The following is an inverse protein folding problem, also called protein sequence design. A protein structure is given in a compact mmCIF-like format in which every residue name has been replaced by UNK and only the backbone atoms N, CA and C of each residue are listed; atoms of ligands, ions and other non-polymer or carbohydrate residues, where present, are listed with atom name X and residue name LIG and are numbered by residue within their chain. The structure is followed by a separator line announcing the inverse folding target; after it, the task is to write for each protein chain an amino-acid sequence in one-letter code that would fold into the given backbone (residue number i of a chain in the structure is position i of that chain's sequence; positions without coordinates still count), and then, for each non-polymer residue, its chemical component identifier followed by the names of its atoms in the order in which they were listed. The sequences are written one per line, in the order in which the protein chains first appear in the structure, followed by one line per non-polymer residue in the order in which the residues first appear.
data_IF_013453479812
#
_entry.id   IF_013453479812
#
_cell.length_a   1.000
_cell.length_b   1.000
_cell.length_c   1.000
_cell.angle_alpha   90.00
_cell.angle_beta   90.00
_cell.angle_gamma   90.00
#
_symmetry.space_group_name_H-M   'P 1'
#
loop_
_entity.id
_entity.type
_entity.pdbx_description
1 polymer ?
#
# COMPACT_ATOMS: atom_id res chain seq x y z
N UNK A 1 -17.27 -5.43 16.37
CA UNK A 1 -17.70 -6.52 16.80
C UNK A 1 -18.94 -6.47 17.93
N UNK A 2 -20.11 -7.33 17.68
CA UNK A 2 -21.46 -7.70 18.07
C UNK A 2 -21.15 -8.84 19.96
N UNK A 3 -20.05 -8.66 20.72
CA UNK A 3 -19.82 -9.18 21.97
C UNK A 3 -21.09 -8.35 22.67
N UNK A 4 -21.32 -7.21 22.75
CA UNK A 4 -21.89 -6.39 23.78
C UNK A 4 -21.15 -6.47 25.25
N UNK A 5 -19.43 -6.53 25.18
CA UNK A 5 -19.02 -6.67 26.34
C UNK A 5 -18.92 -8.14 27.03
N UNK A 6 -19.63 -9.21 26.15
CA UNK A 6 -19.52 -10.35 26.73
C UNK A 6 -18.53 -11.01 26.11
N UNK A 7 -17.36 -11.99 27.12
CA UNK A 7 -16.23 -12.43 26.90
C UNK A 7 -16.83 -13.42 25.43
N UNK A 8 -15.79 -13.08 24.69
CA UNK A 8 -15.76 -13.58 22.88
C UNK A 8 -14.23 -14.03 22.68
N UNK A 9 -14.64 -15.49 21.95
CA UNK A 9 -13.60 -16.19 20.89
C UNK A 9 -13.59 -15.17 19.59
N UNK A 10 -12.53 -15.18 18.87
CA UNK A 10 -12.30 -14.86 17.40
C UNK A 10 -11.15 -15.54 16.77
N UNK A 11 -11.80 -16.62 15.83
CA UNK A 11 -11.30 -17.29 15.48
C UNK A 11 -10.34 -16.90 13.75
N UNK A 12 -9.24 -16.36 13.75
CA UNK A 12 -9.05 -16.11 12.35
C UNK A 12 -7.85 -16.59 11.97
N UNK A 13 -8.22 -17.35 10.24
CA UNK A 13 -6.85 -18.14 9.82
C UNK A 13 -5.86 -17.24 9.02
N UNK A 14 -5.25 -16.56 9.78
CA UNK A 14 -3.96 -15.90 9.96
C UNK A 14 -2.43 -16.74 9.84
N UNK A 15 -1.80 -17.07 9.22
CA UNK A 15 -0.68 -17.91 8.77
C UNK A 15 0.51 -16.99 8.79
N UNK A 16 1.63 -17.40 9.85
CA UNK A 16 2.62 -16.77 9.89
C UNK A 16 3.40 -16.51 9.00
N UNK A 17 3.87 -17.47 7.67
CA UNK A 17 4.32 -17.61 6.50
C UNK A 17 3.65 -16.78 5.71
N UNK A 18 2.72 -16.01 5.88
CA UNK A 18 1.81 -15.15 4.65
C UNK A 18 2.89 -13.93 4.59
N UNK A 19 3.20 -13.51 5.97
CA UNK A 19 4.28 -11.94 5.67
C UNK A 19 4.92 -11.81 6.82
N UNK A 20 5.94 -11.18 7.09
CA UNK A 20 6.43 -10.46 8.07
C UNK A 20 5.43 -10.04 9.13
N UNK A 21 4.43 -9.22 8.74
CA UNK A 21 3.81 -8.43 9.90
C UNK A 21 2.74 -9.30 10.38
N UNK A 22 2.23 -10.49 9.45
CA UNK A 22 1.41 -11.24 10.10
C UNK A 22 2.39 -12.47 11.17
N UNK A 23 4.03 -12.74 10.67
CA UNK A 23 4.52 -13.64 11.54
C UNK A 23 5.10 -12.39 12.89
N UNK A 24 5.34 -11.06 12.68
CA UNK A 24 5.00 -10.34 14.38
C UNK A 24 3.98 -10.41 15.02
N UNK A 25 2.80 -10.62 14.04
CA UNK A 25 1.63 -10.80 14.91
C UNK A 25 1.40 -11.92 16.06
N UNK A 26 1.81 -13.30 15.35
CA UNK A 26 1.91 -13.97 16.51
C UNK A 26 3.37 -14.16 17.31
N UNK A 27 4.45 -14.16 16.68
CA UNK A 27 5.71 -14.42 17.82
C UNK A 27 5.82 -12.96 18.54
N UNK A 28 4.96 -11.65 18.62
CA UNK A 28 5.06 -10.98 19.75
C UNK A 28 5.07 -11.21 21.10
N UNK A 29 6.01 -10.64 21.87
CA UNK A 29 5.49 -11.29 23.41
C UNK A 29 5.49 -10.42 24.27
N UNK A 30 5.41 -8.79 24.06
CA UNK A 30 4.33 -8.04 24.50
C UNK A 30 3.32 -7.73 24.46
N UNK A 31 2.42 -8.68 23.79
CA UNK A 31 0.94 -9.53 23.38
C UNK A 31 0.37 -9.82 24.71
N UNK A 32 -0.48 -9.04 25.23
CA UNK A 32 -1.44 -9.99 26.40
C UNK A 32 -1.78 -11.59 25.45
N UNK A 33 -1.88 -12.54 25.88
CA UNK A 33 -1.94 -13.95 25.66
C UNK A 33 -3.14 -14.38 26.83
N UNK A 34 -4.07 -15.18 26.18
CA UNK A 34 -4.71 -15.87 27.29
C UNK A 34 -4.68 -16.70 27.87
N UNK A 35 -3.29 -17.54 27.78
CA UNK A 35 -2.48 -18.35 28.57
C UNK A 35 -1.06 -18.49 27.97
N UNK A 36 -0.31 -18.60 29.05
CA UNK A 36 1.21 -19.12 28.88
C UNK A 36 1.51 -20.34 27.65
N UNK A 37 0.88 -20.96 27.52
CA UNK A 37 0.84 -22.26 26.97
C UNK A 37 0.26 -22.09 25.33
N UNK A 38 -0.27 -20.83 25.06
CA UNK A 38 -1.00 -20.40 23.84
C UNK A 38 -0.45 -19.31 23.45
N UNK A 39 0.86 -19.14 22.84
CA UNK A 39 0.81 -18.09 21.73
C UNK A 39 0.34 -17.80 20.99
N UNK A 40 -0.30 -18.40 20.24
CA UNK A 40 -0.89 -17.60 19.10
C UNK A 40 -2.55 -16.97 19.32
N UNK A 41 -2.19 -16.49 20.62
CA UNK A 41 -3.70 -15.91 20.86
C UNK A 41 -3.56 -14.01 21.46
N UNK A 42 -4.33 -13.60 20.98
CA UNK A 42 -4.06 -12.16 21.89
C UNK A 42 -5.51 -11.32 22.10
N UNK A 43 -5.12 -10.93 23.27
CA UNK A 43 -6.09 -9.71 24.05
C UNK A 43 -6.35 -8.86 22.50
N UNK A 44 -8.13 -8.99 22.16
CA UNK A 44 -8.60 -7.79 21.63
C UNK A 44 -8.93 -6.32 22.29
N UNK A 45 -9.03 -5.12 21.44
CA UNK A 45 -9.22 -3.84 22.17
C UNK A 45 -10.52 -4.08 22.91
N UNK A 46 -9.81 -3.68 24.22
CA UNK A 46 -11.73 -3.54 25.03
C UNK A 46 -11.31 -4.62 26.32
N UNK A 47 -10.20 -5.59 26.25
CA UNK A 47 -10.17 -6.48 27.07
C UNK A 47 -11.35 -7.78 27.06
N UNK A 48 -12.45 -7.62 26.29
CA UNK A 48 -13.66 -8.96 26.74
C UNK A 48 -13.69 -9.83 25.51
N UNK A 49 -12.92 -9.92 24.92
CA UNK A 49 -12.52 -11.15 23.25
C UNK A 49 -11.32 -11.01 23.32
N UNK A 50 -10.63 -12.45 22.48
CA UNK A 50 -9.88 -12.90 22.23
C UNK A 50 -9.29 -13.38 20.63
N UNK A 51 -8.35 -12.71 20.09
CA UNK A 51 -8.11 -13.34 18.49
C UNK A 51 -7.28 -14.57 19.12
N UNK A 52 -7.75 -15.73 18.23
CA UNK A 52 -7.37 -17.14 17.70
C UNK A 52 -6.57 -17.26 16.98
N UNK A 53 -5.17 -18.09 16.88
CA UNK A 53 -4.53 -18.41 14.99
C UNK A 53 -4.47 -19.85 15.60
N UNK A 54 -5.72 -20.66 14.87
CA UNK A 54 -5.43 -21.68 15.08
C UNK A 54 -4.80 -22.40 14.11
N UNK A 55 -4.40 -21.41 12.98
CA UNK A 55 -3.28 -22.43 11.99
C UNK A 55 -1.85 -21.40 11.05
N UNK A 56 -1.72 -20.97 12.29
CA UNK A 56 -0.37 -19.54 12.70
C UNK A 56 0.92 -20.47 12.46
N UNK A 57 1.21 -21.89 12.35
CA UNK A 57 1.88 -22.33 11.69
C UNK A 57 1.79 -23.14 10.63
N UNK A 58 0.64 -22.79 9.72
CA UNK A 58 0.69 -23.84 8.76
C UNK A 58 1.13 -23.18 7.46
N UNK A 59 1.62 -23.73 6.59
CA UNK A 59 2.22 -23.41 5.30
C UNK A 59 1.44 -23.36 3.78
N UNK A 60 1.48 -22.69 2.87
CA UNK A 60 0.64 -23.20 2.22
C UNK A 60 0.64 -24.32 1.24
N UNK A 61 1.37 -25.26 1.66
CA UNK A 61 1.21 -26.57 1.05
C UNK A 61 0.43 -27.26 2.02
N UNK A 62 0.46 -26.91 3.39
CA UNK A 62 -0.47 -27.83 4.58
C UNK A 62 -1.90 -27.71 4.04
N UNK A 63 -2.37 -26.30 3.86
CA UNK A 63 -4.09 -26.16 3.69
C UNK A 63 -3.89 -26.61 2.15
N UNK A 64 -3.32 -26.44 1.18
CA UNK A 64 -3.76 -27.41 0.07
C UNK A 64 -3.91 -29.21 0.32
N UNK A 65 -2.76 -29.28 0.82
CA UNK A 65 -2.95 -31.29 1.22
C UNK A 65 -3.84 -31.44 2.44
N UNK A 66 -4.43 -30.42 3.14
CA UNK A 66 -5.74 -31.31 4.08
C UNK A 66 -6.96 -30.70 2.79
N UNK A 67 -7.06 -29.81 2.22
CA UNK A 67 -8.53 -29.89 1.42
C UNK A 67 -7.84 -30.97 0.38
N UNK A 68 -7.13 -31.59 -0.16
CA UNK A 68 -7.01 -33.08 -1.04
C UNK A 68 -7.26 -34.22 -0.43
N UNK A 69 -6.93 -34.26 0.98
CA UNK A 69 -7.27 -35.44 2.35
C UNK A 69 -9.04 -35.22 2.63
N UNK A 70 -9.28 -34.00 3.01
CA UNK A 70 -10.49 -34.13 2.93
C UNK A 70 -11.67 -33.78 2.59
N UNK A 71 -11.86 -33.55 1.06
CA UNK A 71 -12.71 -33.39 0.33
C UNK A 71 -13.33 -32.57 0.46
N UNK A 72 -13.39 -31.53 1.50
CA UNK A 72 -13.74 -30.11 1.79
C UNK A 72 -14.01 -29.18 0.74
N UNK A 73 -14.98 -29.21 0.56
CA UNK A 73 -15.16 -27.34 -0.59
C UNK A 73 -14.39 -26.14 -0.35
N UNK A 74 -13.50 -25.58 -1.41
CA UNK A 74 -13.10 -24.34 -1.41
C UNK A 74 -13.56 -24.02 -2.93
N UNK A 75 -12.88 -22.76 -2.34
CA UNK A 75 -13.74 -21.45 -3.64
C UNK A 75 -13.18 -22.01 -5.08
N UNK A 76 -13.95 -22.47 -6.52
CA UNK A 76 -13.38 -22.88 -7.56
C UNK A 76 -12.61 -21.82 -8.50
N UNK A 77 -12.38 -20.80 -8.02
CA UNK A 77 -11.50 -19.44 -8.10
C UNK A 77 -9.99 -19.78 -8.04
N UNK A 78 -9.79 -20.51 -6.77
CA UNK A 78 -8.42 -21.15 -7.18
C UNK A 78 -8.05 -22.27 -7.71
N UNK A 79 -8.77 -22.98 -8.75
CA UNK A 79 -8.89 -24.19 -9.98
C UNK A 79 -8.76 -23.32 -10.75
N UNK A 80 -9.04 -22.05 -11.19
CA UNK A 80 -8.95 -21.32 -11.87
C UNK A 80 -7.91 -20.27 -12.51
N UNK A 81 -7.38 -19.76 -10.71
CA UNK A 81 -6.01 -19.36 -10.51
C UNK A 81 -5.38 -20.23 -11.09
N UNK A 82 -4.79 -21.77 -10.95
CA UNK A 82 -4.14 -22.92 -11.10
C UNK A 82 -3.76 -22.97 -12.41
N UNK A 83 -5.13 -23.15 -13.32
CA UNK A 83 -5.14 -23.57 -14.73
C UNK A 83 -4.10 -22.01 -15.41
N UNK A 84 -4.46 -21.36 -14.77
CA UNK A 84 -4.13 -19.87 -15.33
C UNK A 84 -2.71 -19.69 -14.97
N UNK A 85 -1.91 -20.89 -14.42
CA UNK A 85 -0.77 -20.50 -14.23
C UNK A 85 -0.10 -19.69 -12.77
N UNK A 86 -1.12 -19.84 -11.80
CA UNK A 86 -0.76 -18.94 -11.00
C UNK A 86 -0.27 -19.51 -9.87
N UNK A 87 1.33 -19.53 -9.20
CA UNK A 87 1.88 -20.23 -8.13
C UNK A 87 0.69 -20.14 -6.76
N UNK A 88 0.65 -21.29 -6.36
CA UNK A 88 -0.11 -21.56 -5.06
C UNK A 88 0.27 -20.21 -3.99
N UNK A 89 1.54 -19.89 -4.16
CA UNK A 89 1.75 -18.94 -2.68
C UNK A 89 1.09 -17.30 -3.53
N UNK A 90 0.61 -17.24 -4.40
CA UNK A 90 0.25 -16.26 -5.00
C UNK A 90 -1.39 -16.19 -5.18
N UNK A 91 -1.88 -17.15 -5.08
CA UNK A 91 -3.16 -16.89 -5.33
C UNK A 91 -4.10 -16.73 -4.03
N UNK A 92 -4.08 -15.45 -4.00
CA UNK A 92 -5.12 -14.67 -3.04
C UNK A 92 -6.34 -13.78 -3.94
N UNK A 93 -7.22 -14.11 -2.97
CA UNK A 93 -8.70 -13.28 -3.46
C UNK A 93 -8.61 -11.96 -2.36
N UNK A 94 -8.85 -11.28 -2.84
CA UNK A 94 -9.09 -9.62 -2.10
C UNK A 94 -9.59 -8.40 -3.05
N UNK A 95 -10.05 -7.39 -2.65
CA UNK A 95 -10.52 -6.31 -3.70
C UNK A 95 -9.00 -6.21 -4.34
N UNK A 96 -10.22 -5.30 -5.88
CA UNK A 96 -9.20 -5.86 -7.34
C UNK A 96 -7.82 -3.90 -6.95
N UNK A 97 -7.90 -3.26 -6.20
CA UNK A 97 -7.34 -2.25 -6.45
C UNK A 97 -6.53 -2.00 -5.42
N UNK A 98 -6.20 -2.98 -4.07
CA UNK A 98 -5.46 -3.08 -3.06
C UNK A 98 -3.53 -2.74 -3.52
N UNK A 99 -2.92 -2.00 -3.05
CA UNK A 99 -1.56 -2.03 -3.56
C UNK A 99 -0.91 -3.26 -3.57
N UNK A 100 -1.23 -4.63 -2.99
CA UNK A 100 -0.62 -5.54 -3.41
C UNK A 100 -1.81 -6.27 -4.47
N UNK A 101 -2.92 -6.23 -4.36
CA UNK A 101 -3.78 -6.77 -5.41
C UNK A 101 -3.84 -6.62 -6.93
N UNK A 102 -3.31 -5.22 -6.89
CA UNK A 102 -3.23 -4.59 -8.29
C UNK A 102 -2.55 -5.55 -9.06
N UNK A 103 -0.99 -5.64 -8.73
CA UNK A 103 -0.49 -6.85 -9.53
C UNK A 103 -1.19 -8.27 -10.34
N UNK A 104 -2.38 -8.52 -9.40
CA UNK A 104 -3.44 -9.60 -10.24
C UNK A 104 -4.09 -8.96 -10.92
N UNK A 105 -4.42 -7.48 -11.46
CA UNK A 105 -5.29 -7.41 -12.17
C UNK A 105 -5.61 -7.71 -13.49
N UNK A 106 -4.84 -8.50 -14.23
CA UNK A 106 -4.62 -9.04 -15.53
C UNK A 106 -5.48 -10.06 -15.31
N UNK A 107 -5.59 -10.99 -14.25
CA UNK A 107 -5.80 -12.19 -14.06
C UNK A 107 -7.70 -12.18 -14.04
N UNK A 108 -8.12 -10.76 -13.96
CA UNK A 108 -9.68 -10.75 -14.36
C UNK A 108 -10.09 -11.01 -15.54
N UNK A 109 -8.98 -10.58 -16.78
CA UNK A 109 -9.44 -10.66 -18.11
C UNK A 109 -9.61 -11.92 -18.32
N UNK A 110 -9.11 -12.91 -17.55
CA UNK A 110 -8.38 -14.47 -17.84
C UNK A 110 -9.83 -15.29 -17.08
N UNK A 111 -9.87 -15.12 -16.43
CA UNK A 111 -11.16 -15.53 -15.14
C UNK A 111 -12.38 -14.63 -14.91
N UNK A 112 -12.50 -13.76 -15.48
CA UNK A 112 -14.18 -13.11 -14.99
C UNK A 112 -14.06 -11.91 -15.78
N UNK A 113 -14.55 -12.23 -17.44
CA UNK A 113 -14.24 -11.62 -18.41
C UNK A 113 -15.35 -10.40 -19.10
N UNK A 114 -16.30 -10.48 -18.23
CA UNK A 114 -17.96 -10.01 -17.85
C UNK A 114 -17.34 -9.09 -17.19
N UNK A 115 -16.73 -9.18 -15.66
CA UNK A 115 -16.69 -8.27 -14.97
C UNK A 115 -15.17 -7.31 -14.31
N UNK A 116 -14.44 -7.78 -15.95
CA UNK A 116 -13.24 -7.01 -16.09
C UNK A 116 -14.09 -6.41 -16.93
N UNK A 117 -14.43 -6.45 -18.15
CA UNK A 117 -15.55 -5.30 -18.59
C UNK A 117 -16.11 -3.88 -18.23
N UNK A 118 -16.84 -4.34 -17.47
CA UNK A 118 -17.43 -3.57 -15.78
C UNK A 118 -16.52 -3.03 -15.55
N UNK A 119 -15.71 -3.37 -14.80
CA UNK A 119 -14.36 -2.94 -14.09
C UNK A 119 -13.61 -1.70 -15.11
N UNK A 120 -13.46 -1.97 -16.41
CA UNK A 120 -13.15 -0.95 -17.46
C UNK A 120 -13.83 0.13 -17.83
N UNK A 121 -15.22 0.08 -17.93
CA UNK A 121 -16.34 1.21 -18.21
C UNK A 121 -16.70 2.03 -16.40
N UNK A 122 -16.06 1.15 -15.32
CA UNK A 122 -16.49 2.12 -14.54
C UNK A 122 -15.33 3.05 -13.21
N UNK A 123 -13.68 2.53 -13.42
CA UNK A 123 -12.99 2.63 -13.02
C UNK A 123 -11.92 3.38 -14.13
N UNK A 124 -11.34 4.55 -13.77
CA UNK A 124 -10.68 4.91 -14.70
C UNK A 124 -9.03 4.72 -14.55
N UNK A 125 -8.65 4.15 -15.67
CA UNK A 125 -6.72 3.44 -15.19
C UNK A 125 -6.76 2.42 -14.89
N UNK A 126 -7.73 1.23 -14.69
CA UNK A 126 -7.82 0.05 -14.58
C UNK A 126 -7.27 -1.06 -16.09
N UNK A 127 -7.54 -0.67 -16.82
CA UNK A 127 -7.31 -1.34 -17.86
C UNK A 127 -5.39 -0.54 -18.09
N UNK A 128 -4.94 0.11 -18.20
CA UNK A 128 -3.41 0.43 -17.58
C UNK A 128 -3.30 -0.33 -16.29
N UNK A 129 -3.64 -0.70 -15.45
CA UNK A 129 -3.35 -1.19 -14.27
C UNK A 129 -3.21 -2.50 -14.76
N UNK A 130 -4.08 -3.62 -15.30
CA UNK A 130 -4.35 -4.32 -15.83
C UNK A 130 -2.67 -5.22 -16.66
N UNK A 131 -2.39 -3.99 -17.39
CA UNK A 131 -1.57 -4.05 -18.51
C UNK A 131 0.16 -3.64 -17.21
N UNK A 132 0.16 -2.74 -16.89
CA UNK A 132 1.00 -2.58 -16.14
C UNK A 132 1.37 -2.59 -14.64
N UNK A 133 0.48 -3.25 -13.78
CA UNK A 133 0.92 -3.39 -12.27
C UNK A 133 1.47 -4.84 -12.23
N UNK A 134 1.17 -5.83 -13.49
CA UNK A 134 1.89 -7.33 -12.78
C UNK A 134 3.02 -7.23 -13.44
N UNK A 135 3.81 -6.26 -14.07
CA UNK A 135 5.39 -6.57 -14.95
C UNK A 135 6.29 -5.80 -13.84
N UNK A 136 7.59 -6.06 -13.65
CA UNK A 136 8.50 -5.35 -13.11
C UNK A 136 8.84 -4.62 -14.36
N UNK A 137 8.44 -3.03 -14.20
CA UNK A 137 7.97 -1.59 -15.20
C UNK A 137 8.45 -1.08 -14.38
N UNK A 138 8.67 0.13 -15.00
CA UNK A 138 8.93 1.52 -14.50
C UNK A 138 7.86 2.42 -14.13
N UNK A 139 6.74 2.15 -14.36
CA UNK A 139 5.31 2.67 -14.70
C UNK A 139 4.97 3.13 -13.06
N UNK A 140 5.25 2.32 -12.38
CA UNK A 140 4.31 2.71 -10.85
C UNK A 140 5.44 2.93 -9.83
N UNK A 141 6.92 3.18 -10.12
CA UNK A 141 8.00 3.16 -9.52
C UNK A 141 8.49 2.05 -8.36
N UNK A 142 7.95 0.68 -8.14
CA UNK A 142 7.66 -0.03 -6.87
C UNK A 142 9.58 -0.21 -6.88
N UNK A 143 10.56 0.14 -7.93
CA UNK A 143 11.80 -0.50 -7.93
C UNK A 143 13.16 0.24 -8.26
N UNK A 144 12.22 0.64 -10.01
CA UNK A 144 12.85 1.44 -10.67
C UNK A 144 12.20 2.36 -11.20
N UNK A 145 12.80 2.95 -11.25
CA UNK A 145 12.35 4.65 -11.18
C UNK A 145 12.93 5.22 -13.06
N UNK A 146 11.99 5.81 -14.53
CA UNK A 146 13.08 6.12 -15.40
C UNK A 146 12.11 7.71 -15.55
N UNK A 147 12.48 8.74 -16.03
CA UNK A 147 12.34 10.24 -16.73
C UNK A 147 12.55 10.12 -17.76
N UNK A 148 12.22 10.91 -18.80
CA UNK A 148 12.56 11.74 -20.47
C UNK A 148 13.88 11.87 -20.25
N UNK A 149 15.25 11.88 -20.96
CA UNK A 149 16.24 12.16 -21.01
C UNK A 149 16.65 13.93 -20.92
N UNK A 150 15.70 14.49 -21.64
CA UNK A 150 15.28 16.08 -21.17
C UNK A 150 15.08 16.52 -20.06
N UNK A 151 14.57 15.88 -19.25
CA UNK A 151 13.97 16.49 -18.02
C UNK A 151 15.02 16.27 -16.91
N UNK A 152 14.71 17.07 -15.91
CA UNK A 152 15.56 17.01 -14.60
C UNK A 152 14.72 16.29 -13.54
N UNK A 153 14.88 15.46 -12.48
CA UNK A 153 13.66 14.75 -11.61
C UNK A 153 12.97 15.95 -11.04
N UNK A 154 13.55 17.20 -10.95
CA UNK A 154 13.02 18.52 -10.20
C UNK A 154 11.66 18.40 -11.34
N UNK A 155 11.85 19.15 -12.61
CA UNK A 155 10.94 19.07 -13.92
C UNK A 155 10.20 18.45 -14.04
N UNK A 156 10.44 17.03 -14.34
CA UNK A 156 9.48 16.05 -14.09
C UNK A 156 8.59 15.83 -12.90
N UNK A 157 9.16 15.78 -11.90
CA UNK A 157 7.84 16.06 -10.61
C UNK A 157 6.82 17.05 -10.62
N UNK A 158 7.31 18.19 -11.22
CA UNK A 158 6.05 19.46 -11.60
C UNK A 158 6.03 18.86 -12.74
N UNK A 159 6.28 17.95 -13.61
CA UNK A 159 5.09 18.15 -15.02
C UNK A 159 4.14 16.57 -14.65
N UNK A 160 4.57 15.90 -13.41
CA UNK A 160 3.87 14.66 -12.98
C UNK A 160 2.71 15.42 -12.33
N UNK A 161 3.39 16.69 -11.42
CA UNK A 161 1.39 17.25 -10.59
C UNK A 161 0.95 18.07 -11.29
N UNK A 162 1.59 18.61 -12.46
CA UNK A 162 0.74 19.08 -13.30
C UNK A 162 0.18 18.55 -14.27
N UNK A 163 -0.05 17.33 -14.49
CA UNK A 163 -0.50 16.63 -14.96
C UNK A 163 -1.59 15.72 -14.51
N UNK A 164 -1.54 15.79 -12.94
CA UNK A 164 -2.68 14.66 -12.32
C UNK A 164 -3.80 15.30 -11.78
N UNK A 165 -4.86 14.64 -11.48
CA UNK A 165 -5.94 15.79 -11.03
C UNK A 165 -5.63 16.47 -9.51
N UNK A 166 -6.26 17.68 -10.14
CA UNK A 166 -6.02 18.87 -8.96
C UNK A 166 -5.99 18.68 -7.79
N UNK A 167 -7.04 18.18 -7.51
CA UNK A 167 -7.19 17.90 -6.15
C UNK A 167 -6.07 16.96 -5.34
N UNK A 168 -5.50 16.31 -6.51
CA UNK A 168 -4.68 15.14 -5.71
C UNK A 168 -3.39 15.81 -5.81
N UNK A 169 -3.11 16.66 -6.60
CA UNK A 169 -1.87 17.32 -7.27
C UNK A 169 -1.47 18.37 -5.89
N UNK A 170 -2.98 19.17 -5.42
CA UNK A 170 -2.64 19.91 -4.40
C UNK A 170 -2.15 19.54 -3.13
N UNK A 171 -2.97 18.30 -3.04
CA UNK A 171 -2.29 17.59 -2.03
C UNK A 171 -0.90 17.25 -2.13
N UNK A 172 -0.07 16.96 -2.85
CA UNK A 172 0.85 16.23 -3.25
C UNK A 172 2.18 17.78 -2.99
N UNK A 173 1.51 18.46 -3.33
CA UNK A 173 2.30 19.95 -3.13
C UNK A 173 1.97 20.63 -1.80
N UNK A 174 1.23 20.50 -1.46
CA UNK A 174 1.13 20.60 0.27
C UNK A 174 2.27 19.85 0.77
N UNK A 175 2.24 18.29 0.72
CA UNK A 175 3.32 17.60 1.20
C UNK A 175 4.70 17.71 0.95
N UNK A 176 4.68 17.73 -0.33
CA UNK A 176 6.03 18.37 -0.48
C UNK A 176 6.52 19.78 -0.07
N UNK A 177 6.14 20.76 0.00
CA UNK A 177 6.47 21.83 0.36
C UNK A 177 6.20 21.96 1.83
N UNK A 178 5.87 20.92 2.45
CA UNK A 178 5.96 20.64 4.15
C UNK A 178 8.18 20.36 3.97
N UNK A 179 7.99 19.22 3.14
CA UNK A 179 9.52 18.41 3.03
C UNK A 179 10.52 19.30 3.01
N UNK A 180 10.26 19.71 1.46
CA UNK A 180 11.12 21.16 0.99
C UNK A 180 11.96 22.15 2.39
N UNK A 181 10.34 22.75 2.73
CA UNK A 181 10.48 23.67 4.18
C UNK A 181 11.69 22.88 5.06
N UNK A 182 11.12 21.92 5.28
CA UNK A 182 11.92 21.51 6.53
C UNK A 182 13.39 21.01 6.36
N UNK A 183 13.94 21.36 5.01
CA UNK A 183 15.46 20.76 4.80
C UNK A 183 15.82 22.12 4.56
N UNK A 184 14.98 23.27 3.99
CA UNK A 184 15.55 24.88 3.86
C UNK A 184 15.81 24.65 5.47
N UNK A 185 15.24 24.47 6.36
CA UNK A 185 15.18 24.76 8.27
C UNK A 185 16.97 24.19 8.66
N UNK A 186 16.89 23.51 8.02
CA UNK A 186 18.36 22.57 8.20
C UNK A 186 19.45 23.06 6.96
N UNK A 187 19.41 24.11 6.54
CA UNK A 187 20.50 24.64 5.66
C UNK A 187 20.73 24.04 4.14
N UNK A 188 19.54 23.47 3.92
CA UNK A 188 19.75 23.12 2.26
C UNK A 188 18.62 23.89 1.32
N UNK A 189 18.63 24.85 1.01
CA UNK A 189 18.12 25.88 -0.23
C UNK A 189 17.09 24.98 -0.66
N UNK A 190 17.43 24.09 -1.41
CA UNK A 190 16.81 23.39 -2.32
C UNK A 190 17.28 21.37 -2.19
N UNK A 191 16.96 20.79 -2.38
CA UNK A 191 16.75 19.51 -2.13
C UNK A 191 17.21 19.18 -3.93
N UNK A 192 18.84 17.53 -4.02
CA UNK A 192 19.43 17.79 -5.05
C UNK A 192 18.43 17.09 -6.07
N UNK A 193 18.64 16.94 -7.76
CA UNK A 193 17.72 16.10 -8.35
C UNK A 193 17.99 14.54 -7.95
N UNK A 194 19.28 14.11 -7.49
CA UNK A 194 19.76 12.98 -7.07
C UNK A 194 20.98 12.65 -5.96
N UNK A 195 20.81 11.36 -4.98
CA UNK A 195 21.74 11.35 -4.09
C UNK A 195 21.87 9.49 -4.30
N UNK A 196 23.31 9.41 -3.61
CA UNK A 196 23.06 7.63 -3.22
C UNK A 196 22.32 7.62 -2.69
N UNK A 197 21.85 6.07 -3.12
CA UNK A 197 20.67 5.50 -2.06
C UNK A 197 19.29 6.43 -1.66
N UNK A 198 19.03 7.45 -2.65
CA UNK A 198 17.70 8.13 -2.17
C UNK A 198 16.45 7.46 -2.55
N UNK A 199 16.16 6.59 -3.41
CA UNK A 199 15.71 5.61 -3.39
C UNK A 199 15.16 3.91 -2.62
N UNK A 200 15.63 4.37 -1.66
CA UNK A 200 16.29 3.08 -0.40
C UNK A 200 15.29 3.02 0.67
N UNK A 201 15.19 2.62 1.67
CA UNK A 201 14.24 2.59 2.89
C UNK A 201 14.70 4.23 3.70
N UNK A 202 15.87 4.43 3.77
CA UNK A 202 16.32 5.71 4.60
C UNK A 202 16.08 7.17 3.79
N UNK A 203 15.65 7.86 4.40
CA UNK A 203 14.98 9.01 3.86
C UNK A 203 16.09 10.26 3.64
N UNK A 204 16.55 9.63 2.44
CA UNK A 204 17.62 10.79 1.91
C UNK A 204 16.71 11.45 1.04
N UNK A 205 16.99 12.93 0.82
CA UNK A 205 16.00 14.06 0.11
C UNK A 205 16.45 14.40 -1.05
N UNK A 206 15.53 14.01 -2.36
CA UNK A 206 16.36 14.09 -3.67
C UNK A 206 14.89 14.33 -4.32
N UNK A 207 14.82 15.14 -5.69
CA UNK A 207 13.81 15.26 -6.38
C UNK A 207 13.49 13.70 -7.09
N UNK A 208 14.18 12.88 -7.16
CA UNK A 208 14.33 11.23 -7.83
C UNK A 208 13.58 10.75 -6.72
N UNK A 209 13.68 10.91 -5.31
CA UNK A 209 12.73 10.29 -4.47
C UNK A 209 10.58 11.06 -4.33
N UNK A 210 10.84 12.61 -4.39
CA UNK A 210 9.97 12.67 -5.22
C UNK A 210 8.60 12.25 -6.07
N UNK A 211 9.40 12.23 -7.33
CA UNK A 211 8.94 11.64 -8.58
C UNK A 211 8.28 10.17 -7.88
N UNK A 212 9.69 9.36 -7.12
CA UNK A 212 8.59 8.38 -6.86
C UNK A 212 7.97 7.97 -6.32
N UNK A 213 7.54 8.77 -5.25
CA UNK A 213 6.56 9.14 -4.13
C UNK A 213 4.92 9.22 -5.12
N UNK A 214 5.16 10.37 -6.44
CA UNK A 214 4.63 10.39 -6.90
C UNK A 214 3.73 9.10 -7.94
N UNK A 215 4.91 8.46 -8.53
CA UNK A 215 4.30 7.65 -9.60
C UNK A 215 4.00 6.32 -8.27
N UNK A 216 4.51 5.76 -7.38
CA UNK A 216 3.46 4.60 -6.64
C UNK A 216 2.57 5.31 -6.51
N UNK A 217 2.12 6.38 -6.31
CA UNK A 217 0.80 7.29 -5.97
C UNK A 217 0.98 6.90 -4.07
N UNK A 218 2.00 6.99 -3.42
CA UNK A 218 1.58 7.09 -2.29
C UNK A 218 1.08 8.29 -1.84
N UNK A 219 0.21 7.94 -1.24
CA UNK A 219 -0.69 9.06 -1.37
C UNK A 219 -0.38 9.60 -0.12
N UNK A 220 0.05 9.25 1.01
CA UNK A 220 0.25 10.36 2.39
C UNK A 220 1.79 10.47 2.36
N UNK A 221 2.73 10.19 1.47
CA UNK A 221 4.07 10.70 1.27
C UNK A 221 4.83 9.71 2.28
N UNK A 222 4.42 8.22 2.68
CA UNK A 222 4.87 7.85 3.63
C UNK A 222 6.74 7.46 3.78
N UNK A 223 6.87 7.51 1.91
CA UNK A 223 8.29 7.59 1.89
C UNK A 223 9.25 9.03 2.21
N UNK A 224 8.40 10.13 2.22
CA UNK A 224 8.96 11.39 2.39
C UNK A 224 8.94 11.33 4.04
N UNK A 225 8.57 10.69 4.87
CA UNK A 225 8.35 10.37 6.54
C UNK A 225 7.44 10.84 7.00
N UNK A 226 6.21 11.12 5.60
CA UNK A 226 4.89 11.41 6.92
C UNK A 226 4.10 10.53 7.12
N UNK A 227 3.00 10.66 8.24
CA UNK A 227 2.20 9.65 8.66
C UNK A 227 0.28 9.81 7.86
N UNK A 228 0.03 9.25 8.05
CA UNK A 228 -1.85 9.23 7.65
C UNK A 228 -1.81 10.48 8.73
N UNK A 229 -3.03 11.60 7.75
CA UNK A 229 -3.33 12.43 8.95
C UNK A 229 -4.89 11.64 9.14
N UNK A 230 -5.86 12.00 10.22
CA UNK A 230 -7.05 11.31 10.51
C UNK A 230 -7.91 12.08 9.74
N UNK A 231 -8.84 11.50 9.44
CA UNK A 231 -9.92 11.65 8.42
C UNK A 231 -10.89 13.07 8.64
N UNK A 232 -11.04 13.01 10.16
CA UNK A 232 -11.78 14.30 10.93
C UNK A 232 -11.23 15.30 10.89
N UNK A 233 -9.55 15.41 10.69
CA UNK A 233 -8.69 16.79 10.70
C UNK A 233 -8.07 16.99 9.26
N UNK A 234 -8.34 16.21 8.09
CA UNK A 234 -7.96 16.35 6.94
C UNK A 234 -7.91 17.10 6.32
N UNK A 235 -9.49 17.59 6.18
CA UNK A 235 -9.75 19.01 5.44
C UNK A 235 -9.35 20.73 5.99
N UNK A 236 -9.20 20.43 7.74
CA UNK A 236 -8.65 21.65 8.40
C UNK A 236 -6.97 21.63 7.99
N UNK A 237 -6.66 20.15 8.19
CA UNK A 237 -5.26 20.26 7.53
C UNK A 237 -4.59 20.65 5.95
N UNK A 238 -5.48 20.17 5.26
CA UNK A 238 -5.38 20.75 3.85
C UNK A 238 -5.27 22.51 4.01
N UNK A 239 -6.56 22.71 3.94
CA UNK A 239 -6.44 24.06 3.88
C UNK A 239 -5.02 24.81 4.89
N UNK A 240 -4.71 24.30 5.75
CA UNK A 240 -3.81 25.14 6.91
C UNK A 240 -2.45 25.14 6.03
N UNK A 241 -1.96 23.68 5.57
CA UNK A 241 -0.94 23.79 4.59
C UNK A 241 -0.78 24.47 3.07
N UNK A 242 -1.74 24.64 2.53
CA UNK A 242 -2.43 25.59 1.12
C UNK A 242 -2.44 27.14 1.81
N UNK A 243 -2.32 27.48 3.17
CA UNK A 243 -1.74 28.81 3.66
C UNK A 243 -0.79 29.07 3.50
N UNK A 244 0.14 27.98 4.61
CA UNK A 244 1.58 28.26 4.62
C UNK A 244 2.42 28.12 3.07
N UNK A 245 1.68 26.89 2.30
CA UNK A 245 2.65 27.27 1.18
C UNK A 245 2.53 28.04 0.54
N UNK A 246 1.38 29.04 0.23
CA UNK A 246 1.48 30.32 -0.11
C UNK A 246 2.47 31.18 0.63
N UNK A 247 2.60 31.19 2.19
CA UNK A 247 3.57 31.72 2.70
C UNK A 247 4.76 31.54 2.74
N UNK A 248 5.14 30.39 2.11
CA UNK A 248 7.19 30.13 1.70
C UNK A 248 7.23 30.62 1.00
N UNK A 249 5.84 30.61 -0.29
CA UNK A 249 6.34 30.79 -2.06
C UNK A 249 6.72 29.44 -2.46
N UNK A 250 6.86 28.44 -1.76
CA UNK A 250 7.10 26.95 -2.46
C UNK A 250 6.19 26.12 -3.13
N UNK A 251 6.66 25.80 -4.57
CA UNK A 251 5.28 25.39 -5.46
C UNK A 251 3.80 25.73 -5.31
N UNK A 252 3.88 27.08 -5.23
CA UNK A 252 2.55 27.99 -5.51
C UNK A 252 2.17 27.82 -6.92
N UNK A 253 1.13 27.46 -7.24
CA UNK A 253 0.50 27.45 -8.84
C UNK A 253 0.74 29.19 -9.23
N UNK A 254 1.82 29.71 -9.74
CA UNK A 254 2.29 30.82 -10.50
C UNK A 254 1.59 30.39 -11.46
N UNK A 255 0.16 30.94 -12.11
CA UNK A 255 -0.71 30.57 -13.01
C UNK A 255 -1.00 29.32 -13.89
#
# INVERSE_FOLDING_TARGET
MVSQRRPAAVLVGIRADESLNRFMTISSQRKQRFADDKPWTTSAPGGHAWYIYPLYDWKTADIWTWFAKSGEPYNPLYDLMYQAGVPLRYMRICEPFGPEQRQGLWLYHVLEPERWAAMCQRVSGVHSGGVYAGHDNQFYGHRKIDKPDHLTWKSYALFLLDSMPETTAEHYRNKIAVYLRWYQKKGMEDIPDTQPADIGTKDIPSWRRVCKVLLNNDYWCRQLSFSPTKSSHYQRYRKRMEKHRQQWGILCNNN
#
